data_IF_952894211599
#
_entry.id   IF_952894211599
#
_cell.length_a   1.000
_cell.length_b   1.000
_cell.length_c   1.000
_cell.angle_alpha   90.00
_cell.angle_beta   90.00
_cell.angle_gamma   90.00
#
_symmetry.space_group_name_H-M   'P 1'
#
loop_
_entity.id
_entity.type
_entity.pdbx_description
1 polymer ?
#
# COMPACT_ATOMS: atom_id res chain seq x y z
N UNK A 1 -44.41 10.96 18.11
CA UNK A 1 -45.13 10.90 16.66
C UNK A 1 -45.27 12.24 16.30
N UNK A 2 -44.60 13.02 15.21
CA UNK A 2 -45.08 14.15 14.78
C UNK A 2 -46.18 15.12 14.12
N UNK A 3 -47.04 14.13 13.61
CA UNK A 3 -48.63 14.31 13.16
C UNK A 3 -48.70 14.78 11.83
N UNK A 4 -47.19 14.71 10.87
CA UNK A 4 -47.08 14.64 9.84
C UNK A 4 -46.95 12.92 9.21
N UNK A 5 -47.40 12.29 8.35
CA UNK A 5 -47.56 11.25 8.08
C UNK A 5 -46.20 10.72 7.04
N UNK A 6 -45.85 11.77 6.48
CA UNK A 6 -44.70 11.83 5.54
C UNK A 6 -43.63 11.67 6.59
N UNK A 7 -43.17 12.48 7.69
CA UNK A 7 -42.15 12.65 8.51
C UNK A 7 -41.89 11.52 9.69
N UNK A 8 -43.64 10.91 10.31
CA UNK A 8 -43.57 9.53 10.65
C UNK A 8 -43.09 8.55 9.85
N UNK A 9 -43.03 8.32 8.29
CA UNK A 9 -42.91 7.26 7.63
C UNK A 9 -40.94 7.30 7.34
N UNK A 10 -40.57 8.60 7.10
CA UNK A 10 -39.18 8.32 7.21
C UNK A 10 -38.54 8.26 8.64
N UNK A 11 -38.95 8.57 9.50
CA UNK A 11 -38.28 8.06 11.08
C UNK A 11 -38.94 6.18 10.97
N UNK A 12 -39.82 5.69 10.75
CA UNK A 12 -39.52 4.49 10.64
C UNK A 12 -38.64 3.90 9.45
N UNK A 13 -38.39 4.08 8.97
CA UNK A 13 -37.78 3.90 7.44
C UNK A 13 -36.05 3.78 8.41
N UNK A 14 -36.29 5.45 8.92
CA UNK A 14 -34.65 5.28 9.33
C UNK A 14 -34.19 4.31 10.39
N UNK A 15 -35.15 4.60 11.75
CA UNK A 15 -35.14 3.10 12.63
C UNK A 15 -35.09 1.68 12.05
N UNK A 16 -35.94 1.87 11.21
CA UNK A 16 -35.82 -0.06 10.44
C UNK A 16 -34.51 -0.10 10.27
N UNK A 17 -34.06 0.77 9.48
CA UNK A 17 -32.08 0.76 8.99
C UNK A 17 -31.55 0.73 9.72
N UNK A 18 -31.65 1.48 11.53
CA UNK A 18 -30.67 1.24 12.00
C UNK A 18 -30.90 0.06 13.42
N UNK A 19 -32.01 -0.93 13.27
CA UNK A 19 -32.38 -1.81 13.68
C UNK A 19 -30.72 -3.20 13.78
N UNK A 20 -30.25 -2.98 14.78
CA UNK A 20 -29.27 -3.15 14.75
C UNK A 20 -29.48 -4.93 14.68
N UNK A 21 -28.37 -5.60 13.20
CA UNK A 21 -28.51 -7.12 13.21
C UNK A 21 -27.67 -7.55 14.55
N UNK A 22 -28.20 -9.08 14.61
CA UNK A 22 -27.98 -9.80 15.20
C UNK A 22 -26.45 -9.98 15.14
N UNK A 23 -25.97 -9.71 13.97
CA UNK A 23 -24.19 -9.72 13.37
C UNK A 23 -23.30 -8.90 13.76
N UNK A 24 -23.97 -7.31 13.72
CA UNK A 24 -23.66 -6.14 13.82
C UNK A 24 -23.08 -6.28 15.97
N UNK A 25 -24.13 -7.17 16.68
CA UNK A 25 -24.49 -7.14 17.81
C UNK A 25 -22.93 -8.32 18.59
N UNK A 26 -22.45 -9.02 17.50
CA UNK A 26 -21.64 -10.22 17.66
C UNK A 26 -20.44 -9.14 17.39
N UNK A 27 -20.28 -8.42 16.07
CA UNK A 27 -18.95 -7.69 16.03
C UNK A 27 -18.77 -6.70 17.25
N UNK A 28 -19.79 -6.16 17.95
CA UNK A 28 -19.52 -5.46 19.02
C UNK A 28 -19.18 -6.03 20.40
N UNK A 29 -19.57 -7.17 20.09
CA UNK A 29 -18.66 -8.00 21.50
C UNK A 29 -17.97 -8.50 20.70
N UNK A 30 -17.11 -8.95 20.38
CA UNK A 30 -16.02 -9.22 19.56
C UNK A 30 -14.90 -8.03 19.78
N UNK A 31 -15.35 -6.51 18.98
CA UNK A 31 -14.52 -5.59 19.07
C UNK A 31 -14.46 -5.14 21.11
N UNK A 32 -15.27 -4.91 21.52
CA UNK A 32 -15.27 -5.00 23.54
C UNK A 32 -14.01 -5.88 23.72
N UNK A 33 -13.71 -7.18 23.46
CA UNK A 33 -13.08 -8.02 24.03
C UNK A 33 -11.61 -7.94 23.88
N UNK A 34 -11.68 -7.09 22.54
CA UNK A 34 -10.42 -7.34 22.02
C UNK A 34 -9.78 -5.62 22.87
N UNK A 35 -10.29 -4.68 22.98
CA UNK A 35 -10.14 -3.57 23.56
C UNK A 35 -9.96 -3.68 25.08
N UNK A 36 -11.18 -4.48 25.29
CA UNK A 36 -10.43 -5.21 26.81
C UNK A 36 -8.99 -5.78 27.08
N UNK A 37 -8.84 -6.83 26.13
CA UNK A 37 -7.16 -7.09 26.39
C UNK A 37 -6.03 -5.74 25.65
N UNK A 38 -6.25 -4.99 25.88
CA UNK A 38 -5.42 -3.83 25.56
C UNK A 38 -4.50 -3.35 26.45
N UNK A 39 -3.04 -3.37 27.07
CA UNK A 39 -2.79 -2.79 28.20
C UNK A 39 -3.45 -1.37 28.42
N UNK A 40 -4.13 -1.01 29.85
CA UNK A 40 -4.62 -0.13 29.91
C UNK A 40 -3.51 0.93 30.14
N UNK A 41 -3.04 2.02 29.60
CA UNK A 41 -1.72 2.80 29.74
C UNK A 41 -2.37 3.96 30.67
N UNK A 42 -1.98 4.02 32.12
CA UNK A 42 -2.67 5.11 33.06
C UNK A 42 -1.81 6.26 32.53
N UNK A 43 -3.23 7.20 32.66
CA UNK A 43 -3.07 9.03 31.68
C UNK A 43 -1.89 9.51 32.90
N UNK A 44 -0.91 9.46 32.30
CA UNK A 44 0.83 10.06 33.03
C UNK A 44 0.92 11.31 32.23
N UNK A 45 0.90 12.66 32.10
CA UNK A 45 1.61 13.37 31.51
C UNK A 45 2.77 13.03 31.11
N UNK A 46 3.39 12.87 29.60
CA UNK A 46 4.48 12.68 29.52
C UNK A 46 5.68 13.55 29.70
N UNK A 47 6.52 13.01 30.25
CA UNK A 47 8.00 14.07 30.78
C UNK A 47 8.28 13.90 32.27
N UNK A 48 7.64 13.38 33.02
CA UNK A 48 8.64 13.94 34.73
C UNK A 48 8.75 12.25 35.01
N UNK A 49 9.61 11.85 34.70
CA UNK A 49 10.83 10.64 36.18
C UNK A 49 11.92 10.33 34.53
N UNK A 50 13.06 10.57 34.98
CA UNK A 50 13.97 11.06 35.53
C UNK A 50 15.18 9.98 35.55
N UNK A 51 16.00 10.87 35.00
CA UNK A 51 17.69 11.06 34.57
C UNK A 51 18.36 9.52 34.33
N UNK A 52 18.84 9.01 32.96
CA UNK A 52 19.80 8.13 32.93
C UNK A 52 19.21 7.00 31.37
N UNK A 53 19.45 7.58 30.47
CA UNK A 53 19.17 7.17 29.80
C UNK A 53 18.69 7.42 27.88
N UNK A 54 19.98 8.26 27.39
CA UNK A 54 19.43 8.40 26.12
C UNK A 54 18.89 7.50 25.40
N UNK A 55 17.42 8.02 25.16
CA UNK A 55 16.46 7.36 24.53
C UNK A 55 16.79 8.18 22.92
N UNK A 56 17.26 7.42 22.34
CA UNK A 56 18.03 7.72 20.91
C UNK A 56 16.64 7.70 20.24
N UNK A 57 15.88 8.89 19.87
CA UNK A 57 14.92 8.62 18.73
C UNK A 57 15.68 7.98 17.70
N UNK A 58 15.00 6.67 17.67
CA UNK A 58 15.77 5.83 16.46
C UNK A 58 15.48 6.41 15.34
N UNK A 59 16.69 7.04 14.46
CA UNK A 59 16.32 8.09 13.11
C UNK A 59 15.78 6.63 12.18
N UNK A 60 14.81 7.44 12.11
CA UNK A 60 14.20 7.06 10.74
C UNK A 60 15.10 6.37 9.64
N UNK A 61 15.17 4.91 9.42
CA UNK A 61 16.19 4.15 8.24
C UNK A 61 16.59 5.26 7.34
N UNK A 62 17.55 5.92 7.45
CA UNK A 62 18.59 6.51 6.57
C UNK A 62 18.49 6.09 4.91
N UNK A 63 17.46 6.36 4.35
CA UNK A 63 17.12 6.48 2.82
C UNK A 63 18.38 5.61 2.45
N UNK A 64 18.80 4.96 1.88
CA UNK A 64 19.90 4.55 1.36
C UNK A 64 20.67 5.04 0.25
N UNK A 65 21.93 5.51 0.70
CA UNK A 65 22.47 6.34 -0.58
C UNK A 65 22.81 6.29 -1.93
N UNK A 66 23.01 4.80 -1.88
CA UNK A 66 22.92 4.05 -3.28
C UNK A 66 21.90 4.39 -4.04
N UNK A 67 20.66 4.15 -3.46
CA UNK A 67 19.25 4.94 -4.07
C UNK A 67 19.00 6.00 -4.56
N UNK A 68 19.62 6.62 -3.69
CA UNK A 68 19.24 8.38 -3.37
C UNK A 68 20.25 8.75 -4.97
N UNK A 69 21.41 8.35 -5.16
CA UNK A 69 22.35 8.50 -6.18
C UNK A 69 22.06 8.19 -7.73
N UNK A 70 21.65 6.88 -7.62
CA UNK A 70 21.24 6.42 -8.52
C UNK A 70 19.94 6.95 -9.26
N UNK A 71 19.11 7.89 -8.37
CA UNK A 71 17.95 8.72 -8.63
C UNK A 71 18.00 9.70 -8.84
N UNK A 72 18.94 10.23 -8.47
CA UNK A 72 19.98 11.83 -8.73
C UNK A 72 19.97 11.93 -9.82
N UNK A 73 20.90 10.82 -10.60
CA UNK A 73 21.67 10.49 -11.85
C UNK A 73 20.43 10.36 -13.05
N UNK A 74 19.43 9.68 -12.58
CA UNK A 74 18.33 9.46 -13.94
C UNK A 74 17.68 10.31 -13.39
N UNK A 75 17.40 11.47 -12.82
CA UNK A 75 16.25 13.22 -12.51
C UNK A 75 16.78 13.86 -12.04
N UNK A 76 17.74 14.26 -13.33
CA UNK A 76 18.36 15.65 -12.71
C UNK A 76 17.59 16.93 -13.19
N UNK A 77 17.59 17.41 -12.04
CA UNK A 77 16.54 18.61 -11.53
C UNK A 77 15.13 18.16 -10.82
N UNK A 78 15.07 17.16 -10.68
CA UNK A 78 13.96 16.56 -9.24
C UNK A 78 14.37 17.46 -8.24
N UNK A 79 13.46 17.58 -7.46
CA UNK A 79 13.59 17.95 -5.78
C UNK A 79 14.43 16.89 -4.84
N UNK A 80 15.19 16.90 -4.18
CA UNK A 80 15.82 16.26 -3.65
C UNK A 80 14.72 15.45 -2.42
N UNK A 81 13.42 16.09 -1.86
CA UNK A 81 12.74 15.96 -1.20
C UNK A 81 12.11 15.28 -1.66
N UNK A 82 11.75 14.94 -2.95
CA UNK A 82 11.23 13.67 -3.44
C UNK A 82 11.93 12.79 -4.14
N UNK A 83 12.83 12.94 -4.21
CA UNK A 83 14.00 11.55 -4.62
C UNK A 83 14.37 10.75 -3.31
N UNK A 84 14.26 11.82 -2.32
CA UNK A 84 14.25 11.04 -0.84
C UNK A 84 13.19 10.18 -0.64
N UNK A 85 12.16 10.67 -0.68
CA UNK A 85 10.57 9.88 -0.53
C UNK A 85 10.55 8.34 -1.72
N UNK A 86 11.26 9.32 -2.94
CA UNK A 86 11.46 8.15 -3.41
C UNK A 86 11.92 6.96 -3.32
N UNK A 87 13.11 6.88 -2.79
CA UNK A 87 14.05 6.10 -2.66
C UNK A 87 13.87 5.37 -1.07
N UNK A 88 12.86 6.11 0.05
CA UNK A 88 12.37 5.22 0.64
C UNK A 88 11.56 4.49 0.40
N UNK A 89 10.53 4.12 -0.92
CA UNK A 89 9.78 2.94 -1.11
C UNK A 89 10.79 2.18 -1.99
N UNK A 90 11.74 2.34 -2.99
CA UNK A 90 12.38 1.89 -3.57
C UNK A 90 13.48 0.68 -2.74
N UNK A 91 13.73 1.43 -1.47
CA UNK A 91 14.19 0.41 -0.26
C UNK A 91 13.87 -0.95 -0.20
N UNK A 92 11.98 -0.81 -0.54
CA UNK A 92 10.96 -1.83 0.44
C UNK A 92 11.56 -3.08 -1.48
N UNK A 93 11.31 -2.08 -2.21
CA UNK A 93 11.35 -3.23 -3.38
C UNK A 93 12.34 -3.94 -3.53
N UNK A 94 13.74 -3.33 -3.45
CA UNK A 94 14.93 -4.52 -3.28
C UNK A 94 16.11 -3.33 -3.28
N UNK A 95 17.04 -4.00 -3.56
CA UNK A 95 18.44 -3.18 -3.64
C UNK A 95 18.63 -1.98 -4.68
N UNK A 96 20.05 -1.40 -5.06
CA UNK A 96 19.80 -0.46 -6.35
C UNK A 96 19.72 -1.22 -7.58
N UNK A 97 20.70 -2.18 -7.78
CA UNK A 97 20.72 -3.23 -8.64
C UNK A 97 19.39 -3.25 -9.22
N UNK A 98 18.55 -3.68 -8.48
CA UNK A 98 16.93 -4.31 -8.96
C UNK A 98 16.16 -3.21 -8.97
N UNK A 99 16.20 -1.77 -8.39
CA UNK A 99 15.61 -1.12 -8.78
C UNK A 99 15.97 -0.63 -9.94
N UNK A 100 17.10 -1.07 -10.41
CA UNK A 100 17.61 -0.19 -11.78
C UNK A 100 17.01 -1.30 -13.30
N UNK A 101 16.75 -2.49 -12.93
CA UNK A 101 16.35 -2.98 -13.72
C UNK A 101 14.93 -2.92 -14.04
N UNK A 102 14.40 -2.58 -13.22
CA UNK A 102 12.86 -1.94 -13.09
C UNK A 102 12.55 -0.81 -13.78
N UNK A 103 13.49 -0.01 -13.61
CA UNK A 103 13.29 1.61 -14.07
C UNK A 103 13.96 1.21 -15.87
N UNK A 104 14.78 0.18 -15.81
CA UNK A 104 14.83 -0.07 -17.25
C UNK A 104 14.50 -1.06 -18.20
N UNK A 105 13.14 -1.72 -17.02
CA UNK A 105 11.97 -1.60 -17.93
C UNK A 105 10.68 -1.29 -18.20
N UNK A 106 11.32 0.13 -18.11
CA UNK A 106 10.49 1.55 -18.46
C UNK A 106 9.56 1.34 -16.85
N UNK A 107 9.82 1.15 -15.64
CA UNK A 107 9.15 1.85 -14.99
C UNK A 107 9.83 3.16 -14.54
N UNK A 108 8.94 4.78 -14.06
CA UNK A 108 9.64 5.69 -13.57
C UNK A 108 9.89 5.47 -12.44
N UNK A 109 11.16 5.85 -12.29
CA UNK A 109 12.02 5.88 -10.48
C UNK A 109 11.35 6.36 -9.28
N UNK A 110 10.28 7.31 -10.07
CA UNK A 110 8.95 7.91 -9.30
C UNK A 110 7.44 7.02 -9.16
N UNK A 111 7.43 6.10 -9.31
CA UNK A 111 6.82 5.08 -9.83
C UNK A 111 6.44 4.01 -7.98
N UNK A 112 5.22 4.53 -7.69
CA UNK A 112 5.64 3.63 -6.23
C UNK A 112 4.64 2.17 -6.31
N UNK A 113 4.18 2.28 -7.49
CA UNK A 113 3.38 0.84 -7.84
C UNK A 113 4.15 -0.58 -8.04
N UNK A 114 5.99 -0.27 -8.02
CA UNK A 114 6.96 -1.30 -8.15
C UNK A 114 6.43 -2.65 -7.35
N UNK A 115 5.97 -2.09 -5.93
CA UNK A 115 5.88 -2.64 -4.76
C UNK A 115 4.92 -3.57 -5.01
N UNK A 116 3.50 -3.36 -5.41
CA UNK A 116 2.24 -3.68 -5.93
C UNK A 116 2.56 -4.87 -6.56
N UNK A 117 3.60 -4.70 -8.00
CA UNK A 117 3.75 -5.15 -8.94
C UNK A 117 4.70 -6.89 -9.03
N UNK A 118 5.58 -6.50 -7.99
CA UNK A 118 6.51 -7.11 -6.88
C UNK A 118 5.60 -8.23 -6.41
N UNK A 119 5.08 -7.57 -5.89
CA UNK A 119 3.77 -8.25 -4.41
C UNK A 119 2.89 -9.53 -4.74
N UNK A 120 2.44 -9.02 -6.89
CA UNK A 120 1.58 -9.91 -7.71
C UNK A 120 2.58 -10.91 -7.90
N UNK A 121 4.03 -10.51 -8.16
CA UNK A 121 4.56 -11.97 -8.51
C UNK A 121 5.37 -11.67 -9.94
N UNK A 122 4.91 -10.19 -10.27
CA UNK A 122 5.84 -9.51 -11.57
C UNK A 122 7.60 -9.64 -11.30
N UNK A 123 8.40 -9.61 -12.42
CA UNK A 123 9.61 -9.58 -12.24
C UNK A 123 9.78 -8.15 -13.75
N UNK A 124 11.07 -7.59 -13.54
CA UNK A 124 11.47 -6.31 -14.66
C UNK A 124 11.25 -7.00 -15.69
N UNK A 125 11.80 -8.35 -15.75
CA UNK A 125 11.17 -9.01 -17.54
C UNK A 125 10.21 -9.04 -18.06
N UNK A 126 9.01 -9.70 -17.04
CA UNK A 126 7.56 -9.35 -17.28
C UNK A 126 6.93 -8.31 -18.16
N UNK A 127 7.59 -7.24 -17.67
CA UNK A 127 7.23 -5.62 -17.93
C UNK A 127 7.38 -5.92 -19.49
N UNK A 128 8.14 -6.19 -20.45
CA UNK A 128 8.78 -6.35 -21.61
C UNK A 128 7.86 -7.50 -22.18
N UNK A 129 7.55 -8.14 -21.75
CA UNK A 129 6.74 -9.41 -22.74
C UNK A 129 5.37 -9.11 -22.80
N UNK A 130 5.13 -9.50 -24.32
CA UNK A 130 3.59 -8.79 -24.73
C UNK A 130 2.52 -9.56 -24.64
N UNK A 131 1.22 -9.42 -24.09
CA UNK A 131 -0.25 -9.75 -23.81
C UNK A 131 -0.81 -9.37 -24.90
N UNK A 132 -0.76 -10.01 -25.81
CA UNK A 132 -1.41 -9.65 -27.11
C UNK A 132 -0.64 -8.27 -27.83
N UNK A 133 -2.12 -7.58 -28.44
CA UNK A 133 -0.74 -6.23 -28.91
C UNK A 133 -0.41 -5.51 -28.01
N UNK A 134 -0.26 -5.81 -26.73
CA UNK A 134 0.10 -4.75 -25.42
C UNK A 134 1.25 -5.40 -25.12
N UNK A 135 2.12 -4.85 -24.38
CA UNK A 135 3.25 -5.45 -22.79
C UNK A 135 2.30 -5.73 -22.11
N UNK A 136 2.71 -6.25 -21.04
CA UNK A 136 2.49 -6.10 -19.65
C UNK A 136 2.57 -4.51 -19.32
N UNK A 137 3.66 -3.88 -19.25
CA UNK A 137 3.26 -2.70 -18.80
C UNK A 137 2.75 -1.80 -19.28
N UNK A 138 1.87 -1.89 -20.74
CA UNK A 138 1.27 -0.89 -21.53
C UNK A 138 -0.27 -1.93 -20.61
N UNK A 139 0.00 -2.40 -20.45
CA UNK A 139 -2.06 -3.53 -19.77
C UNK A 139 -1.68 -2.47 -18.74
N UNK A 140 -0.97 -2.19 -17.46
CA UNK A 140 -0.83 -2.21 -16.45
C UNK A 140 -0.83 -0.58 -16.47
N UNK A 141 -0.05 0.41 -17.23
CA UNK A 141 -0.65 1.61 -17.49
C UNK A 141 -1.75 1.94 -17.78
N UNK A 142 -2.42 1.13 -18.66
CA UNK A 142 -4.16 1.28 -18.63
C UNK A 142 -4.64 0.98 -17.54
N UNK A 143 -4.40 0.76 -16.31
CA UNK A 143 -5.44 0.05 -15.27
C UNK A 143 -5.38 -1.64 -14.97
N UNK A 144 -5.01 -2.13 -16.14
CA UNK A 144 -5.20 -3.63 -15.87
C UNK A 144 -4.52 -4.26 -14.52
N UNK A 145 -4.96 -5.32 -13.77
CA UNK A 145 -4.69 -5.63 -12.50
C UNK A 145 -3.39 -6.41 -12.45
N UNK A 146 -2.49 -6.48 -11.86
CA UNK A 146 -1.00 -7.33 -11.79
C UNK A 146 -1.37 -8.79 -11.56
N UNK A 147 -2.19 -9.00 -10.67
CA UNK A 147 -2.95 -10.51 -10.90
C UNK A 147 -2.98 -11.16 -12.00
N UNK A 148 -3.99 -10.29 -12.93
CA UNK A 148 -4.44 -11.02 -13.94
C UNK A 148 -3.32 -10.39 -15.62
N UNK A 149 -2.36 -10.01 -15.23
CA UNK A 149 -1.26 -10.08 -16.05
C UNK A 149 -0.45 -11.14 -15.73
N UNK A 150 -0.11 -11.60 -14.78
CA UNK A 150 0.65 -12.96 -14.20
C UNK A 150 -0.09 -14.04 -14.38
N UNK A 151 -2.01 -14.04 -14.37
CA UNK A 151 -2.42 -15.36 -14.85
C UNK A 151 -2.14 -15.32 -16.22
N UNK A 152 -2.11 -14.08 -17.49
CA UNK A 152 -2.32 -14.31 -18.41
C UNK A 152 -0.37 -14.57 -18.75
N UNK A 153 0.68 -14.43 -18.68
CA UNK A 153 1.88 -14.70 -18.24
C UNK A 153 1.84 -16.60 -18.15
N UNK A 154 1.64 -16.72 -17.13
CA UNK A 154 1.23 -18.24 -16.43
C UNK A 154 0.59 -19.22 -17.62
N UNK A 155 -0.42 -18.99 -18.14
CA UNK A 155 -0.81 -19.05 -19.39
C UNK A 155 -0.08 -19.80 -20.75
N UNK A 156 0.37 -18.11 -21.26
CA UNK A 156 1.35 -18.42 -22.15
C UNK A 156 2.50 -19.01 -22.15
N UNK A 157 2.82 -19.18 -20.87
CA UNK A 157 4.04 -20.53 -20.43
C UNK A 157 3.72 -21.81 -20.76
N UNK A 158 2.69 -21.84 -20.06
CA UNK A 158 2.26 -23.44 -20.45
C UNK A 158 1.73 -23.66 -21.91
N UNK A 159 1.36 -22.91 -22.85
CA UNK A 159 1.38 -23.21 -23.94
C UNK A 159 2.11 -22.94 -24.85
N UNK A 160 3.28 -22.43 -24.25
CA UNK A 160 4.61 -22.66 -25.28
C UNK A 160 5.09 -24.00 -24.96
N UNK A 161 5.08 -24.56 -23.73
CA UNK A 161 5.80 -26.01 -23.32
C UNK A 161 4.83 -27.25 -23.84
N UNK A 162 3.70 -27.07 -24.46
CA UNK A 162 3.09 -28.00 -24.94
C UNK A 162 3.13 -28.31 -26.25
#
# INVERSE_FOLDING_TARGET
MTGDPGVDALIRQWAAERERSPEDQEVDRIATAWLAEAPQVPPGIPGQRGRGGASRWEQVDATDPGLLAAMRQRLPGVPAELITAAAGWWQMVGDVDEAERWWDAGMSPLDQRALDYRAAGLTPDDLARRLGPLTVLEHLRRGSAPAWCVARLARQRRDAAG
#
